data_IF_075386878871
#
_entry.id   IF_075386878871
#
_cell.length_a   1.000
_cell.length_b   1.000
_cell.length_c   1.000
_cell.angle_alpha   90.00
_cell.angle_beta   90.00
_cell.angle_gamma   90.00
#
_symmetry.space_group_name_H-M   'P 1'
#
loop_
_entity.id
_entity.type
_entity.pdbx_description
1 polymer ?
#
# COMPACT_ATOMS: atom_id res chain seq x y z
N UNK A 1 0.75 -34.46 -21.64
CA UNK A 1 0.71 -34.08 -20.41
C UNK A 1 1.69 -33.20 -19.12
N UNK A 2 3.21 -33.63 -19.94
CA UNK A 2 4.27 -32.27 -19.25
C UNK A 2 4.26 -31.22 -20.03
N UNK A 3 3.77 -30.82 -21.23
CA UNK A 3 3.69 -29.78 -22.04
C UNK A 3 2.31 -28.86 -21.29
N UNK A 4 1.16 -29.35 -20.98
CA UNK A 4 0.10 -29.07 -20.83
C UNK A 4 0.32 -28.55 -19.46
N UNK A 5 1.28 -29.15 -18.79
CA UNK A 5 1.55 -28.26 -16.96
C UNK A 5 2.45 -27.59 -16.79
N UNK A 6 3.50 -27.19 -18.04
CA UNK A 6 4.11 -26.20 -17.82
C UNK A 6 3.25 -24.98 -18.72
N UNK A 7 2.48 -24.78 -19.28
CA UNK A 7 1.32 -23.91 -20.25
C UNK A 7 0.55 -23.21 -18.65
N UNK A 8 0.36 -23.93 -17.99
CA UNK A 8 -1.19 -23.52 -16.77
C UNK A 8 -0.13 -22.84 -15.73
N UNK A 9 1.10 -23.58 -15.48
CA UNK A 9 1.91 -22.90 -14.32
C UNK A 9 2.74 -21.59 -15.02
N UNK A 10 2.65 -21.11 -16.25
CA UNK A 10 2.90 -20.18 -16.87
C UNK A 10 1.92 -19.19 -16.61
N UNK A 11 0.99 -19.57 -17.18
CA UNK A 11 -0.31 -18.60 -16.80
C UNK A 11 -0.73 -18.60 -15.46
N UNK A 12 -0.43 -19.29 -14.94
CA UNK A 12 -1.10 -18.98 -13.40
C UNK A 12 0.07 -17.50 -13.14
N UNK A 13 0.88 -17.48 -12.75
CA UNK A 13 2.50 -16.59 -12.56
C UNK A 13 2.33 -15.38 -12.96
N UNK A 14 1.68 -15.54 -14.50
CA UNK A 14 1.52 -14.38 -15.37
C UNK A 14 -0.01 -13.68 -14.70
N UNK A 15 -1.05 -14.66 -14.29
CA UNK A 15 -2.27 -13.52 -13.56
C UNK A 15 -1.87 -13.25 -12.24
N UNK A 16 -1.22 -14.24 -11.45
CA UNK A 16 -0.61 -13.32 -10.14
C UNK A 16 -0.05 -11.78 -10.70
N UNK A 17 0.86 -11.80 -11.26
CA UNK A 17 2.11 -10.81 -11.75
C UNK A 17 1.43 -9.50 -12.27
N UNK A 18 0.38 -10.10 -12.88
CA UNK A 18 -0.57 -8.53 -14.14
C UNK A 18 -1.77 -8.29 -13.64
N UNK A 19 -2.36 -9.40 -12.85
CA UNK A 19 -3.31 -9.31 -12.79
C UNK A 19 -4.12 -8.67 -11.05
N UNK A 20 -3.19 -10.35 -10.21
CA UNK A 20 -4.44 -10.32 -9.46
C UNK A 20 -3.35 -9.02 -7.63
N UNK A 21 -1.87 -9.16 -7.98
CA UNK A 21 -0.97 -8.40 -7.48
C UNK A 21 -1.55 -6.58 -7.60
N UNK A 22 -1.53 -6.39 -8.96
CA UNK A 22 -1.85 -4.84 -9.07
C UNK A 22 -3.80 -4.27 -9.04
N UNK A 23 -3.99 -5.56 -8.99
CA UNK A 23 -6.11 -5.45 -8.29
C UNK A 23 -5.57 -5.39 -6.31
N UNK A 24 -4.91 -5.64 -5.84
CA UNK A 24 -5.14 -5.88 -4.61
C UNK A 24 -4.28 -4.75 -3.58
N UNK A 25 -3.37 -4.51 -5.14
CA UNK A 25 -2.63 -2.72 -4.42
C UNK A 25 -3.64 -1.45 -5.15
N UNK A 26 -4.32 -1.61 -5.93
CA UNK A 26 -5.54 -1.01 -6.30
C UNK A 26 -6.45 -0.70 -5.29
N UNK A 27 -7.18 -2.12 -5.03
CA UNK A 27 -7.75 -2.16 -3.66
C UNK A 27 -7.52 -1.64 -2.42
N UNK A 28 -6.29 -1.64 -2.06
CA UNK A 28 -5.37 -1.26 -0.45
C UNK A 28 -5.53 0.60 -0.81
N UNK A 29 -5.31 1.16 -2.27
CA UNK A 29 -4.73 2.72 -2.32
C UNK A 29 -6.16 3.46 -2.32
N UNK A 30 -7.36 2.44 -3.01
CA UNK A 30 -8.61 2.79 -3.01
C UNK A 30 -8.79 2.81 -1.58
N UNK A 31 -8.95 1.92 -0.68
CA UNK A 31 -9.33 2.10 0.91
C UNK A 31 -8.77 3.10 1.75
N UNK A 32 -7.34 3.49 1.45
CA UNK A 32 -6.49 4.33 1.93
C UNK A 32 -7.23 5.79 1.35
N UNK A 33 -7.65 5.73 0.50
CA UNK A 33 -8.17 7.10 -0.40
C UNK A 33 -9.44 7.57 0.87
N UNK A 34 -10.39 6.49 0.70
CA UNK A 34 -11.88 6.12 1.40
C UNK A 34 -11.56 6.81 3.08
N UNK A 35 -10.56 6.45 3.37
CA UNK A 35 -10.36 6.15 5.02
C UNK A 35 -9.96 7.73 5.30
N UNK A 36 -8.71 8.30 4.17
CA UNK A 36 -8.68 9.81 4.04
C UNK A 36 -9.24 10.42 4.41
N UNK A 37 -10.48 10.50 3.45
CA UNK A 37 -11.45 11.40 3.09
C UNK A 37 -12.66 11.05 3.96
N UNK A 38 -12.71 10.46 5.34
CA UNK A 38 -13.77 10.53 6.19
C UNK A 38 -14.61 9.25 5.82
N UNK A 39 -14.56 8.69 4.37
CA UNK A 39 -15.97 7.40 4.17
C UNK A 39 -15.51 6.11 4.98
N UNK A 40 -14.39 5.95 5.48
CA UNK A 40 -14.04 4.66 6.05
C UNK A 40 -13.88 5.26 7.22
N UNK A 41 -14.01 5.09 8.57
CA UNK A 41 -14.37 5.69 9.65
C UNK A 41 -13.14 4.88 10.83
N UNK A 42 -12.35 5.13 11.52
CA UNK A 42 -11.25 4.33 12.61
C UNK A 42 -11.98 2.88 13.00
N UNK A 43 -11.17 2.00 12.25
CA UNK A 43 -11.93 0.85 12.74
C UNK A 43 -10.75 -0.13 12.64
N UNK A 44 -11.04 -1.60 13.24
CA UNK A 44 -9.92 -2.63 13.51
C UNK A 44 -9.79 -3.68 12.48
N UNK A 45 -10.89 -3.66 11.29
CA UNK A 45 -10.21 -4.43 10.16
C UNK A 45 -10.10 -3.89 8.91
N UNK A 46 -9.84 -3.15 8.49
CA UNK A 46 -9.53 -2.34 7.21
C UNK A 46 -8.70 -1.02 7.61
N UNK A 47 -7.13 -0.80 6.65
CA UNK A 47 -6.54 0.27 6.52
C UNK A 47 -5.03 -0.25 7.15
N UNK A 48 -4.59 1.04 7.71
CA UNK A 48 -3.08 1.02 8.36
C UNK A 48 -3.75 1.20 10.23
N UNK A 49 -3.42 -0.33 10.74
CA UNK A 49 -3.25 -0.85 12.50
C UNK A 49 -2.52 -0.39 13.11
N UNK A 50 -1.96 0.40 13.00
CA UNK A 50 -0.69 0.81 13.93
C UNK A 50 -1.28 1.65 15.37
N UNK A 51 -0.61 1.35 16.59
CA UNK A 51 -1.24 2.14 17.56
C UNK A 51 -1.46 4.33 17.31
N UNK A 52 -0.60 4.73 16.72
CA UNK A 52 -0.64 6.33 16.40
C UNK A 52 -1.93 6.44 15.67
N UNK A 53 -2.01 5.49 14.39
CA UNK A 53 -3.34 5.96 13.68
C UNK A 53 -5.33 5.03 13.97
N UNK A 54 -4.50 4.40 15.25
CA UNK A 54 -5.83 3.94 16.09
C UNK A 54 -5.78 5.16 17.16
N UNK A 55 -5.20 6.13 17.67
CA UNK A 55 -5.35 7.29 18.36
C UNK A 55 -6.69 7.74 18.60
N UNK A 56 -6.86 8.59 17.72
CA UNK A 56 -8.17 9.17 17.44
C UNK A 56 -8.80 9.23 15.62
N UNK A 57 -9.90 9.46 15.74
CA UNK A 57 -10.91 10.01 14.17
C UNK A 57 -9.67 10.57 13.07
N UNK A 58 -9.17 11.96 14.02
CA UNK A 58 -8.25 12.83 13.08
C UNK A 58 -7.21 12.36 12.70
N UNK A 59 -5.97 11.44 13.50
CA UNK A 59 -5.29 10.58 13.58
C UNK A 59 -5.11 9.46 12.52
N UNK A 60 -6.28 8.60 12.54
CA UNK A 60 -7.01 8.03 11.43
C UNK A 60 -7.19 8.39 10.01
N UNK A 61 -7.62 9.76 9.65
CA UNK A 61 -7.69 10.22 8.55
C UNK A 61 -6.30 11.00 8.27
N UNK A 62 -5.60 11.39 9.01
CA UNK A 62 -4.36 12.23 8.77
C UNK A 62 -3.42 10.92 8.45
N UNK A 63 -2.98 9.45 9.04
CA UNK A 63 -2.12 8.76 8.76
C UNK A 63 -2.76 8.78 7.09
N UNK A 64 -3.79 8.10 7.27
CA UNK A 64 -4.55 7.54 5.65
C UNK A 64 -4.21 8.52 4.46
N UNK A 65 -4.10 9.76 5.05
CA UNK A 65 -4.15 10.97 3.97
C UNK A 65 -2.30 11.27 3.64
N UNK A 66 -2.07 10.97 4.35
CA UNK A 66 -0.23 11.11 4.34
C UNK A 66 -0.20 9.09 3.60
N UNK A 67 -0.69 8.55 3.86
CA UNK A 67 -0.21 7.03 3.23
C UNK A 67 -0.84 7.07 1.64
N UNK A 68 -2.24 7.70 1.55
CA UNK A 68 -2.48 7.43 0.32
C UNK A 68 -1.97 7.59 -1.20
N UNK A 69 -0.96 8.66 -1.12
CA UNK A 69 0.20 8.64 -2.03
C UNK A 69 0.66 7.50 -2.54
N UNK A 70 1.48 6.99 -1.64
CA UNK A 70 2.75 6.11 -1.20
C UNK A 70 1.96 4.92 -1.96
N UNK A 71 0.17 4.24 -1.55
CA UNK A 71 -0.59 3.05 -2.03
C UNK A 71 -0.10 3.28 -3.58
N UNK A 72 -0.59 4.90 -4.37
CA UNK A 72 -1.29 4.89 -5.35
C UNK A 72 0.16 4.87 -6.24
N UNK A 73 1.20 5.20 -5.88
CA UNK A 73 2.82 5.08 -6.03
C UNK A 73 3.20 3.78 -6.23
N UNK A 74 2.73 2.95 -5.22
CA UNK A 74 2.66 1.29 -5.40
C UNK A 74 2.51 0.80 -6.32
N UNK A 75 0.83 0.92 -6.34
CA UNK A 75 -0.41 0.55 -7.58
C UNK A 75 0.77 0.45 -8.95
N UNK A 76 0.77 1.85 -9.32
CA UNK A 76 1.71 2.23 -10.22
C UNK A 76 2.60 1.53 -11.01
N UNK A 77 3.36 1.34 -10.00
CA UNK A 77 5.01 0.60 -9.90
C UNK A 77 4.49 -0.64 -10.21
N UNK A 78 3.61 -0.85 -9.30
CA UNK A 78 3.42 -2.87 -9.76
C UNK A 78 2.41 -3.35 -10.96
N UNK A 79 1.69 -1.76 -11.12
CA UNK A 79 1.26 -2.37 -12.36
C UNK A 79 1.72 -2.37 -13.56
N UNK A 80 2.35 -1.59 -13.81
CA UNK A 80 3.94 -0.79 -15.00
C UNK A 80 4.77 -2.52 -14.82
N UNK A 81 5.50 -2.85 -14.24
CA UNK A 81 5.93 -3.91 -13.82
C UNK A 81 5.76 -5.14 -13.77
N UNK A 82 4.20 -5.40 -13.55
CA UNK A 82 3.92 -6.85 -13.42
C UNK A 82 3.68 -6.90 -15.50
N UNK A 83 3.52 -5.77 -15.81
CA UNK A 83 3.34 -5.74 -17.72
C UNK A 83 4.75 -6.26 -18.12
N UNK A 84 5.68 -5.57 -17.63
CA UNK A 84 7.00 -5.53 -17.96
C UNK A 84 7.80 -6.78 -17.85
N UNK A 85 7.75 -7.21 -16.42
CA UNK A 85 8.23 -8.66 -16.46
C UNK A 85 7.34 -10.01 -17.40
N UNK A 86 6.30 -9.79 -17.65
CA UNK A 86 5.27 -10.37 -18.81
C UNK A 86 6.05 -10.56 -20.41
N UNK A 87 6.71 -9.60 -20.09
CA UNK A 87 6.75 -9.06 -22.15
C UNK A 87 8.42 -9.50 -21.82
N UNK A 88 8.78 -9.77 -20.65
CA UNK A 88 10.53 -10.19 -20.66
C UNK A 88 11.03 -11.35 -20.50
N UNK A 89 12.21 -11.77 -20.69
CA UNK A 89 12.83 -13.38 -20.56
C UNK A 89 14.24 -13.37 -19.79
N UNK A 90 14.47 -14.28 -19.44
CA UNK A 90 15.66 -14.42 -18.93
C UNK A 90 16.31 -13.33 -17.72
N UNK A 91 17.46 -13.12 -18.08
CA UNK A 91 17.70 -12.36 -17.00
C UNK A 91 17.27 -10.68 -16.74
N UNK A 92 16.87 -10.12 -17.68
CA UNK A 92 15.86 -8.97 -17.70
C UNK A 92 14.73 -9.26 -17.01
N UNK A 93 13.76 -10.31 -16.83
CA UNK A 93 13.01 -10.58 -16.08
C UNK A 93 13.15 -10.78 -14.42
N UNK A 94 14.57 -11.17 -14.42
CA UNK A 94 14.78 -11.37 -13.26
C UNK A 94 15.27 -9.99 -12.04
N UNK A 95 15.81 -9.02 -13.37
CA UNK A 95 15.90 -7.52 -12.72
C UNK A 95 14.88 -6.86 -12.36
N UNK A 96 13.61 -6.96 -13.75
CA UNK A 96 12.35 -6.66 -13.41
C UNK A 96 11.68 -6.86 -11.98
N UNK A 97 11.66 -8.51 -11.46
CA UNK A 97 11.19 -8.91 -10.56
C UNK A 97 11.89 -7.95 -9.04
N UNK A 98 13.22 -8.02 -9.19
CA UNK A 98 14.07 -7.41 -8.31
C UNK A 98 13.58 -5.88 -7.95
N UNK A 99 13.84 -4.99 -9.43
CA UNK A 99 13.40 -4.02 -9.11
C UNK A 99 11.58 -3.55 -8.48
N UNK A 100 10.76 -4.56 -8.77
CA UNK A 100 8.93 -4.59 -8.34
C UNK A 100 10.01 -4.91 -6.74
N UNK A 101 10.07 -6.02 -5.82
CA UNK A 101 10.27 -6.50 -4.83
C UNK A 101 10.88 -4.69 -4.00
N UNK A 102 12.08 -4.24 -4.90
CA UNK A 102 12.48 -3.15 -3.85
C UNK A 102 11.95 -1.85 -3.64
N UNK A 103 10.67 -2.04 -4.98
CA UNK A 103 9.86 -0.77 -5.04
C UNK A 103 8.85 -0.67 -3.86
N UNK A 104 8.35 -2.22 -4.11
CA UNK A 104 7.01 -2.51 -3.12
C UNK A 104 7.76 -2.35 -1.83
N UNK A 105 8.87 -2.97 -1.03
CA UNK A 105 9.20 -2.35 0.11
C UNK A 105 9.25 -1.27 0.31
N UNK A 106 9.68 0.11 -0.25
CA UNK A 106 10.51 0.92 -0.38
C UNK A 106 8.82 2.13 -0.02
N UNK A 107 7.39 1.57 -0.68
CA UNK A 107 6.06 2.07 -0.88
C UNK A 107 5.93 1.82 0.64
N UNK A 108 6.04 0.66 1.16
CA UNK A 108 5.35 0.07 2.18
C UNK A 108 5.91 0.61 3.29
N UNK A 109 7.29 0.63 3.52
CA UNK A 109 8.05 1.32 4.43
C UNK A 109 7.40 2.99 4.42
N UNK A 110 7.28 3.67 2.95
CA UNK A 110 7.20 5.63 2.86
C UNK A 110 5.62 5.05 3.85
N UNK A 111 4.38 4.20 3.49
CA UNK A 111 3.35 4.62 3.54
C UNK A 111 3.29 4.05 5.33
N UNK A 112 4.11 3.40 5.76
CA UNK A 112 4.08 3.11 7.53
C UNK A 112 4.67 4.57 8.34
N UNK A 113 5.82 4.80 7.65
CA UNK A 113 6.40 5.83 8.39
C UNK A 113 5.60 7.72 8.27
N UNK A 114 5.11 7.75 6.65
CA UNK A 114 4.19 8.62 6.76
C UNK A 114 2.91 8.82 7.52
N UNK A 115 2.23 7.83 7.27
CA UNK A 115 1.15 7.42 8.02
C UNK A 115 1.37 7.92 9.82
N UNK A 116 2.59 7.17 10.11
CA UNK A 116 3.20 7.36 11.62
C UNK A 116 3.00 8.07 12.26
N UNK A 117 3.67 9.06 10.95
CA UNK A 117 4.45 10.78 11.47
C UNK A 117 3.38 11.60 11.78
N UNK A 118 2.37 11.52 10.77
CA UNK A 118 1.05 12.61 10.56
C UNK A 118 0.22 12.41 11.70
N UNK A 119 0.13 11.15 11.70
CA UNK A 119 -1.19 10.60 13.17
C UNK A 119 -0.13 10.92 14.96
N UNK A 120 0.72 10.71 14.66
CA UNK A 120 1.34 11.31 16.24
C UNK A 120 1.57 12.76 16.20
N UNK A 121 1.87 13.36 14.91
CA UNK A 121 1.65 15.18 14.78
C UNK A 121 -0.07 15.46 15.01
N UNK A 122 -1.17 14.73 14.77
CA UNK A 122 -2.09 15.08 15.44
C UNK A 122 -2.69 14.92 16.94
N UNK A 123 -2.02 13.69 17.64
CA UNK A 123 -1.84 13.57 18.53
C UNK A 123 -1.39 14.48 19.85
N UNK A 124 0.06 14.77 19.28
CA UNK A 124 0.43 15.95 19.72
C UNK A 124 0.08 17.16 19.55
N UNK A 125 -0.43 17.64 18.92
CA UNK A 125 -1.53 19.27 18.58
C UNK A 125 -2.85 18.71 19.90
N UNK A 126 -3.48 17.80 19.50
CA UNK A 126 -4.31 17.43 20.50
C UNK A 126 -3.93 17.54 21.61
N UNK A 127 -2.91 17.30 22.23
CA UNK A 127 -2.47 17.47 23.89
C UNK A 127 -2.23 19.09 24.54
N UNK A 128 -1.55 19.24 23.29
CA UNK A 128 -0.79 21.31 23.38
C UNK A 128 -2.33 22.09 23.22
N UNK A 129 -3.46 21.69 22.70
CA UNK A 129 -4.68 22.28 22.74
C UNK A 129 -5.48 21.83 24.04
N UNK A 130 -5.00 21.24 25.08
CA UNK A 130 -5.44 20.68 26.89
C UNK A 130 -5.57 22.10 27.99
N UNK A 131 -6.37 22.60 27.63
CA UNK A 131 -6.77 24.00 28.77
C UNK A 131 -5.97 23.57 29.49
N UNK A 132 -4.43 23.82 30.01
CA UNK A 132 -3.86 23.94 31.15
C UNK A 132 -4.51 24.45 32.37
N UNK A 133 -5.35 23.39 32.79
CA UNK A 133 -6.09 23.19 34.31
C UNK A 133 -5.66 23.94 35.56
N UNK A 134 -5.98 24.59 36.11
CA UNK A 134 -5.89 25.73 37.37
C UNK A 134 -5.01 24.35 38.51
#
# INVERSE_FOLDING_TARGET
MFAMLLEQCTSLETMIGVVVFPALLLLAAVLFQLAAGGVISKNRVVGIRIGSTLSSPEAWAAGHRAAAPWAWAGFAVGAVAGVGSSMSTGTTAAAWAAIVVAAFIATIVATLVTASRAARAQGRAAQGQSPTGP
#
